data_IF_183877468040
#
_entry.id   IF_183877468040
#
_cell.length_a   1.000
_cell.length_b   1.000
_cell.length_c   1.000
_cell.angle_alpha   90.00
_cell.angle_beta   90.00
_cell.angle_gamma   90.00
#
_symmetry.space_group_name_H-M   'P 1'
#
loop_
_entity.id
_entity.type
_entity.pdbx_description
1 polymer ?
#
# COMPACT_ATOMS: atom_id res chain seq x y z
N UNK A 1 4.81 -5.16 19.24
CA UNK A 1 3.34 -6.02 18.17
C UNK A 1 2.48 -6.72 19.11
N UNK A 2 2.72 -7.13 20.24
CA UNK A 2 1.47 -7.48 20.95
C UNK A 2 0.00 -7.37 20.07
N UNK A 3 -0.38 -6.20 20.46
CA UNK A 3 -1.93 -5.50 20.63
C UNK A 3 -2.17 -5.79 18.71
N UNK A 4 -1.34 -6.12 17.74
CA UNK A 4 -1.61 -6.73 16.20
C UNK A 4 -1.60 -7.80 16.03
N UNK A 5 -1.67 -8.90 17.11
CA UNK A 5 -1.36 -10.54 16.97
C UNK A 5 -2.95 -10.87 16.26
N UNK A 6 -3.23 -11.63 15.50
CA UNK A 6 -4.43 -11.79 14.64
C UNK A 6 -5.30 -10.73 14.40
N UNK A 7 -4.61 -9.24 14.37
CA UNK A 7 -5.30 -9.08 13.54
C UNK A 7 -4.65 -8.56 12.08
N UNK A 8 -5.90 -7.57 11.08
CA UNK A 8 -5.63 -7.61 9.94
C UNK A 8 -4.80 -6.70 8.98
N UNK A 9 -3.58 -7.14 8.19
CA UNK A 9 -2.90 -5.94 7.19
C UNK A 9 -3.26 -6.23 6.16
N UNK A 10 -3.45 -5.11 5.64
CA UNK A 10 -3.64 -5.49 3.87
C UNK A 10 -2.27 -4.84 3.42
N UNK A 11 -1.18 -5.25 2.60
CA UNK A 11 -0.23 -4.78 1.94
C UNK A 11 -0.42 -4.99 0.62
N UNK A 12 -0.35 -3.93 -0.57
CA UNK A 12 -0.12 -3.68 -1.81
C UNK A 12 1.40 -3.99 -2.73
N UNK A 13 1.48 -4.78 -3.60
CA UNK A 13 2.46 -5.01 -4.34
C UNK A 13 3.42 -6.05 -3.51
N UNK A 14 2.96 -6.86 -2.73
CA UNK A 14 3.37 -8.06 -2.22
C UNK A 14 4.28 -9.37 -2.79
N UNK A 15 3.93 -9.16 -4.05
CA UNK A 15 4.53 -10.10 -4.74
C UNK A 15 6.36 -10.58 -4.96
N UNK A 16 6.72 -8.84 -4.24
CA UNK A 16 8.25 -9.16 -4.25
C UNK A 16 8.54 -7.83 -3.55
N UNK A 17 10.06 -7.40 -3.06
CA UNK A 17 10.43 -6.50 -2.92
C UNK A 17 10.42 -6.67 -1.53
N UNK A 18 10.00 -4.99 -1.15
CA UNK A 18 9.95 -4.36 0.09
C UNK A 18 8.52 -4.99 0.29
N UNK A 19 7.29 -5.07 -0.53
CA UNK A 19 5.79 -5.38 -0.02
C UNK A 19 6.15 -6.75 0.37
N UNK A 20 6.93 -7.69 -0.29
CA UNK A 20 6.93 -9.02 0.05
C UNK A 20 7.92 -9.44 1.88
N UNK A 21 8.80 -8.12 1.92
CA UNK A 21 9.35 -8.35 3.23
C UNK A 21 8.49 -8.03 4.18
N UNK A 22 7.80 -7.02 4.20
CA UNK A 22 6.62 -6.26 4.72
C UNK A 22 5.80 -7.41 5.02
N UNK A 23 4.92 -8.31 4.25
CA UNK A 23 4.33 -9.55 4.67
C UNK A 23 5.05 -10.22 5.58
N UNK A 24 6.29 -10.64 5.19
CA UNK A 24 6.85 -11.78 5.91
C UNK A 24 7.09 -10.81 8.00
N UNK A 25 7.57 -9.70 7.72
CA UNK A 25 7.57 -9.37 8.89
C UNK A 25 6.26 -9.18 9.66
N UNK A 26 4.83 -8.67 9.05
CA UNK A 26 4.03 -8.83 10.22
C UNK A 26 3.04 -10.08 10.36
N UNK A 27 3.86 -10.88 9.31
CA UNK A 27 3.11 -13.11 9.56
C UNK A 27 4.33 -13.10 10.64
N UNK A 28 5.39 -13.20 10.98
CA UNK A 28 6.44 -13.22 11.95
C UNK A 28 5.84 -12.89 12.95
N UNK A 29 5.38 -11.79 13.45
CA UNK A 29 5.04 -11.14 14.49
C UNK A 29 3.61 -11.85 14.55
N UNK A 30 2.49 -12.77 14.32
CA UNK A 30 1.02 -12.74 14.48
C UNK A 30 0.17 -12.56 13.88
N UNK A 31 0.28 -11.52 12.29
CA UNK A 31 -0.97 -10.46 12.38
C UNK A 31 -1.42 -11.97 11.00
N UNK A 32 -2.37 -11.68 10.68
CA UNK A 32 -3.10 -11.78 9.41
C UNK A 32 -2.76 -10.75 8.43
N UNK A 33 -2.23 -11.13 7.63
CA UNK A 33 -1.80 -10.43 6.05
C UNK A 33 -2.55 -10.89 4.53
N UNK A 34 -2.83 -9.93 4.37
CA UNK A 34 -3.42 -10.11 3.20
C UNK A 34 -2.78 -9.65 2.06
N UNK A 35 -1.99 -10.03 1.17
CA UNK A 35 -0.90 -9.65 -0.16
C UNK A 35 -1.65 -9.44 -1.27
N UNK A 36 -1.25 -8.06 -1.72
CA UNK A 36 -2.05 -8.15 -3.30
C UNK A 36 -0.76 -7.83 -4.24
N UNK A 37 -1.34 -8.53 -5.47
CA UNK A 37 -0.36 -8.08 -6.35
C UNK A 37 -1.32 -9.18 -7.82
N UNK A 38 -0.61 -8.80 -9.10
CA UNK A 38 -1.41 -9.22 -9.92
C UNK A 38 -0.12 -10.10 -10.16
N UNK A 39 0.73 -10.80 -9.84
CA UNK A 39 1.58 -12.61 -9.85
C UNK A 39 0.78 -12.93 -8.55
N UNK A 40 -0.16 -13.50 -8.39
CA UNK A 40 -0.21 -14.16 -6.61
C UNK A 40 0.48 -15.07 -6.21
N UNK A 41 0.68 -16.16 -7.62
CA UNK A 41 1.75 -17.07 -7.66
C UNK A 41 2.73 -16.94 -6.55
N UNK A 42 3.58 -15.85 -6.65
CA UNK A 42 4.55 -15.54 -5.83
C UNK A 42 4.69 -14.88 -4.48
N UNK A 43 3.54 -14.37 -4.05
CA UNK A 43 2.68 -14.43 -2.78
C UNK A 43 2.20 -16.15 -2.71
N UNK A 44 1.89 -16.80 -3.16
CA UNK A 44 1.39 -17.97 -2.81
C UNK A 44 3.12 -19.17 -2.35
N UNK A 45 3.97 -18.53 -3.02
CA UNK A 45 5.47 -19.13 -2.53
C UNK A 45 5.66 -18.81 -1.46
N UNK A 46 5.69 -17.27 -1.13
CA UNK A 46 6.07 -16.44 0.00
C UNK A 46 5.07 -17.20 1.42
N UNK A 47 3.88 -17.46 0.90
CA UNK A 47 2.70 -18.03 2.15
C UNK A 47 3.28 -19.13 2.67
N UNK A 48 3.96 -20.58 1.81
CA UNK A 48 4.56 -21.43 2.07
C UNK A 48 5.53 -21.72 3.03
N UNK A 49 6.20 -20.48 2.44
CA UNK A 49 7.64 -20.26 3.73
C UNK A 49 7.66 -20.26 5.03
N UNK A 50 6.20 -19.29 4.97
CA UNK A 50 5.54 -18.48 6.37
C UNK A 50 4.68 -19.34 7.21
N UNK A 51 4.01 -20.54 6.34
CA UNK A 51 3.55 -21.84 7.47
C UNK A 51 3.88 -21.61 8.97
N UNK A 52 4.89 -21.81 9.37
CA UNK A 52 5.71 -22.20 10.42
C UNK A 52 5.40 -20.83 11.32
N UNK A 53 4.85 -19.69 11.18
CA UNK A 53 5.18 -18.25 12.11
C UNK A 53 3.65 -18.50 12.47
N UNK A 54 3.13 -17.36 13.87
CA UNK A 54 1.65 -17.55 14.23
C UNK A 54 1.07 -16.86 13.19
N UNK A 55 1.47 -16.31 12.40
CA UNK A 55 0.53 -15.15 11.48
C UNK A 55 0.07 -16.16 10.22
N UNK A 56 -0.83 -15.33 9.42
CA UNK A 56 -1.03 -16.00 8.56
C UNK A 56 -0.81 -15.03 7.01
N UNK A 57 -0.52 -15.37 5.92
CA UNK A 57 -0.20 -14.66 4.87
C UNK A 57 -1.76 -14.96 3.54
N UNK A 58 -2.13 -14.79 3.39
CA UNK A 58 -3.03 -14.57 2.43
C UNK A 58 -2.73 -13.69 0.94
N UNK A 59 -2.66 -14.84 -0.67
CA UNK A 59 -2.66 -14.11 -1.32
C UNK A 59 -4.04 -13.98 -2.40
N UNK A 60 -3.97 -12.21 -2.96
CA UNK A 60 -4.93 -12.00 -3.56
C UNK A 60 -4.52 -11.62 -4.79
N UNK A 61 -4.76 -11.76 -6.12
CA UNK A 61 -5.11 -11.23 -7.15
C UNK A 61 -5.98 -10.33 -7.32
N UNK A 62 -5.28 -8.87 -7.61
CA UNK A 62 -5.80 -7.42 -8.11
C UNK A 62 -5.05 -6.88 -9.04
N UNK A 63 -5.40 -6.28 -9.37
CA UNK A 63 -5.38 -5.14 -10.57
C UNK A 63 -5.19 -3.64 -9.99
N UNK A 64 -4.46 -2.97 -9.55
CA UNK A 64 -4.34 -1.97 -9.00
C UNK A 64 -4.58 -0.59 -9.96
N UNK A 65 -4.52 -0.78 -10.86
CA UNK A 65 -4.76 0.01 -11.79
C UNK A 65 -6.91 -0.12 -12.29
N UNK A 66 -7.45 -1.50 -11.66
CA UNK A 66 -8.96 -1.67 -11.80
C UNK A 66 -9.33 -1.21 -10.77
N UNK A 67 -10.50 0.13 -10.39
CA UNK A 67 -10.82 0.32 -9.41
C UNK A 67 -11.74 -1.04 -9.18
N UNK A 68 -12.48 -1.36 -10.22
CA UNK A 68 -13.86 -2.80 -10.06
C UNK A 68 -12.67 -3.78 -8.60
N UNK A 69 -11.87 -3.69 -9.57
CA UNK A 69 -11.36 -5.27 -8.77
C UNK A 69 -10.95 -4.44 -7.42
N UNK A 70 -9.99 -3.28 -7.00
CA UNK A 70 -9.90 -3.14 -6.30
C UNK A 70 -11.34 -2.45 -4.60
N UNK A 71 -12.56 -2.72 -5.21
CA UNK A 71 -13.59 -2.39 -4.56
C UNK A 71 -14.77 -3.90 -4.22
N UNK A 72 -14.32 -4.90 -5.52
CA UNK A 72 -14.53 -6.15 -4.62
C UNK A 72 -13.54 -7.03 -4.00
N UNK A 73 -12.57 -6.60 -4.41
CA UNK A 73 -11.41 -7.06 -2.98
C UNK A 73 -11.88 -6.40 -1.38
N UNK A 74 -11.95 -4.97 -1.56
CA UNK A 74 -12.66 -4.38 0.17
C UNK A 74 -13.77 -5.29 0.28
N UNK A 75 -14.91 -5.64 -0.28
CA UNK A 75 -15.95 -6.40 -0.28
C UNK A 75 -15.67 -7.67 -0.37
N UNK A 76 -14.64 -8.40 -0.29
CA UNK A 76 -14.27 -10.00 0.23
C UNK A 76 -13.40 -9.71 1.87
N UNK A 77 -13.31 -8.77 1.50
CA UNK A 77 -12.19 -8.51 2.86
C UNK A 77 -13.49 -8.33 4.26
N UNK A 78 -14.62 -7.25 3.91
CA UNK A 78 -15.41 -7.11 4.46
C UNK A 78 -16.26 -8.66 5.00
N UNK A 79 -16.30 -9.35 4.14
CA UNK A 79 -17.02 -10.84 4.06
C UNK A 79 -16.24 -11.49 4.77
N UNK A 80 -15.34 -11.44 4.61
CA UNK A 80 -13.78 -12.50 5.39
C UNK A 80 -13.40 -12.50 6.67
N UNK A 81 -12.80 -11.08 6.84
CA UNK A 81 -12.08 -10.48 8.46
C UNK A 81 -12.49 -9.87 9.04
N UNK A 82 -14.00 -9.38 8.52
CA UNK A 82 -14.69 -8.53 9.55
C UNK A 82 -14.34 -6.96 9.91
N UNK A 83 -12.71 -6.32 9.03
CA UNK A 83 -12.51 -5.57 8.60
C UNK A 83 -10.70 -5.22 8.34
N UNK A 84 -9.96 -4.11 8.36
CA UNK A 84 -8.45 -3.81 8.09
C UNK A 84 -8.13 -2.90 9.16
N UNK A 85 -7.32 -3.19 9.91
CA UNK A 85 -6.73 -2.78 10.89
C UNK A 85 -5.33 -1.93 10.25
N UNK A 86 -4.67 -2.41 9.91
CA UNK A 86 -3.36 -1.98 9.08
C UNK A 86 -3.70 -2.30 7.42
N UNK A 87 -3.27 -0.73 6.57
CA UNK A 87 -3.12 -0.71 5.64
C UNK A 87 -1.58 -0.41 4.87
N UNK A 88 -1.29 -0.91 4.48
CA UNK A 88 0.33 -0.94 3.56
C UNK A 88 0.18 -0.24 2.43
N UNK A 89 0.00 0.76 1.94
CA UNK A 89 0.13 1.32 0.47
C UNK A 89 1.28 1.13 0.00
N UNK A 90 2.06 -0.13 -0.38
CA UNK A 90 3.49 -0.06 -0.95
C UNK A 90 3.75 0.14 -2.30
N UNK A 91 2.60 -0.81 -3.00
CA UNK A 91 2.53 -0.73 -4.52
C UNK A 91 3.20 0.51 -5.01
N UNK A 92 3.96 0.08 -5.97
CA UNK A 92 4.67 1.54 -6.84
C UNK A 92 5.42 1.30 -8.06
N UNK A 93 5.15 1.76 -9.15
CA UNK A 93 6.04 1.93 -10.22
C UNK A 93 6.50 3.07 -10.54
N UNK A 94 7.95 2.58 -10.91
CA UNK A 94 9.23 3.70 -11.83
C UNK A 94 9.10 3.50 -13.52
N UNK A 95 9.14 4.51 -13.77
CA UNK A 95 9.16 4.43 -15.33
C UNK A 95 10.11 6.04 -15.86
N UNK A 96 11.20 5.51 -16.86
CA UNK A 96 11.99 6.67 -17.73
C UNK A 96 11.07 6.84 -18.74
N UNK A 97 10.28 8.03 -18.11
CA UNK A 97 9.62 9.26 -19.46
C UNK A 97 10.35 10.64 -19.30
N UNK A 98 10.87 11.24 -20.06
CA UNK A 98 11.05 12.74 -20.18
C UNK A 98 10.36 13.52 -20.02
N UNK A 99 10.47 14.62 -19.68
CA UNK A 99 9.58 15.58 -19.62
C UNK A 99 8.83 16.01 -21.17
N UNK A 100 10.10 16.10 -22.12
CA UNK A 100 10.22 16.35 -23.23
C UNK A 100 10.18 15.71 -24.59
N UNK A 101 10.09 14.57 -23.98
CA UNK A 101 10.06 12.99 -25.02
C UNK A 101 8.94 12.02 -24.73
N UNK A 102 9.45 12.14 -23.62
CA UNK A 102 8.65 10.89 -23.09
C UNK A 102 6.89 10.27 -23.22
N UNK A 103 7.07 9.27 -23.71
CA UNK A 103 5.61 8.88 -23.68
C UNK A 103 4.50 8.79 -22.47
N UNK A 104 3.48 9.46 -23.18
CA UNK A 104 2.23 9.72 -22.07
C UNK A 104 1.57 8.54 -21.20
N UNK A 105 1.82 7.47 -21.92
CA UNK A 105 1.14 6.36 -21.09
C UNK A 105 2.08 5.58 -20.02
N UNK A 106 3.27 6.34 -20.16
CA UNK A 106 4.22 5.60 -19.02
C UNK A 106 3.66 6.29 -17.52
N UNK A 107 3.36 7.88 -18.03
CA UNK A 107 3.28 9.14 -16.95
C UNK A 107 1.98 8.54 -16.05
N UNK A 108 0.61 8.25 -17.30
CA UNK A 108 -0.66 7.67 -16.56
C UNK A 108 -0.13 6.40 -15.87
N UNK A 109 0.68 5.18 -16.26
CA UNK A 109 0.37 4.27 -15.33
C UNK A 109 1.29 4.19 -14.32
N UNK A 110 2.47 5.60 -13.97
CA UNK A 110 2.79 6.06 -12.66
C UNK A 110 1.79 6.56 -11.94
N UNK A 111 0.85 7.45 -12.45
CA UNK A 111 0.18 7.95 -11.47
C UNK A 111 -0.89 7.38 -11.12
N UNK A 112 -1.51 6.24 -12.04
CA UNK A 112 -2.52 5.45 -11.77
C UNK A 112 -2.53 4.53 -10.96
N UNK A 113 -0.77 4.24 -10.90
CA UNK A 113 -0.83 3.39 -9.42
C UNK A 113 0.03 4.14 -8.36
N UNK A 114 0.71 5.17 -8.28
CA UNK A 114 1.08 5.75 -7.26
C UNK A 114 0.52 6.45 -6.54
N UNK A 115 -0.61 6.71 -7.18
CA UNK A 115 -1.07 8.16 -6.46
C UNK A 115 -2.99 7.68 -6.44
N UNK A 116 -3.10 7.20 -7.87
CA UNK A 116 -4.77 6.75 -7.67
C UNK A 116 -5.13 5.84 -6.69
N UNK A 117 -4.35 4.68 -7.04
CA UNK A 117 -4.99 3.23 -6.16
C UNK A 117 -4.61 2.74 -4.76
N UNK A 118 -3.29 4.11 -4.64
CA UNK A 118 -3.39 4.62 -3.31
C UNK A 118 -4.26 5.20 -2.78
N UNK A 119 -4.79 6.16 -3.29
CA UNK A 119 -5.63 6.65 -2.69
C UNK A 119 -6.82 6.38 -2.84
N UNK A 120 -7.43 5.16 -3.19
CA UNK A 120 -9.00 4.44 -3.56
C UNK A 120 -8.45 3.34 -1.97
N UNK A 121 -7.52 2.43 -2.24
CA UNK A 121 -7.70 1.69 -1.47
C UNK A 121 -6.89 2.33 0.07
N UNK A 122 -6.82 3.46 0.74
CA UNK A 122 -6.64 4.26 1.43
C UNK A 122 -8.44 4.29 2.06
N UNK A 123 -8.90 4.95 0.94
CA UNK A 123 -10.52 5.58 1.30
C UNK A 123 -11.10 4.03 1.76
N UNK A 124 -10.97 3.22 0.80
CA UNK A 124 -11.48 1.77 1.60
C UNK A 124 -11.16 1.16 2.67
N UNK A 125 -9.94 1.47 2.67
CA UNK A 125 -9.42 0.99 4.30
C UNK A 125 -9.83 1.97 5.69
N UNK A 126 -10.15 3.23 5.17
CA UNK A 126 -10.64 4.23 6.73
C UNK A 126 -11.95 3.53 6.68
N UNK A 127 -13.13 3.79 5.29
CA UNK A 127 -14.27 2.91 5.57
C UNK A 127 -14.74 1.56 5.90
N UNK A 128 -13.75 0.53 5.83
CA UNK A 128 -13.53 -0.80 6.23
C UNK A 128 -13.14 -0.37 8.23
N UNK A 129 -12.14 0.45 8.14
CA UNK A 129 -12.22 1.16 10.25
C UNK A 129 -13.32 1.21 10.60
N UNK A 130 -13.99 2.78 9.90
CA UNK A 130 -14.89 2.94 10.16
C UNK A 130 -16.43 2.32 10.56
N UNK A 131 -16.84 2.06 9.56
CA UNK A 131 -17.37 0.50 9.57
C UNK A 131 -17.32 -0.56 10.78
N UNK A 132 -16.33 -0.89 11.16
CA UNK A 132 -16.07 -1.69 12.52
C UNK A 132 -15.51 -1.27 13.45
N UNK A 133 -15.93 -0.33 13.55
CA UNK A 133 -15.23 0.56 14.81
C UNK A 133 -13.68 -0.01 15.22
N UNK A 134 -13.26 0.69 14.54
CA UNK A 134 -12.07 0.43 14.23
C UNK A 134 -10.99 1.69 14.72
N UNK A 135 -11.08 2.47 15.80
CA UNK A 135 -10.45 4.21 15.68
C UNK A 135 -8.94 4.16 16.12
N UNK A 136 -8.45 2.10 16.37
CA UNK A 136 -6.97 2.65 16.97
C UNK A 136 -5.77 1.80 15.49
N UNK A 137 -6.58 2.27 14.00
CA UNK A 137 -6.15 1.51 13.03
C UNK A 137 -4.77 2.52 12.14
N UNK A 138 -3.78 1.78 11.64
CA UNK A 138 -3.03 2.35 10.78
C UNK A 138 -3.13 2.40 9.46
N UNK A 139 -2.27 3.30 8.85
CA UNK A 139 -1.86 3.39 7.29
C UNK A 139 -0.86 3.65 7.61
N UNK A 140 0.03 2.85 6.47
CA UNK A 140 1.48 3.19 6.02
C UNK A 140 1.47 3.52 4.51
N UNK A 141 1.99 4.66 3.73
CA UNK A 141 2.63 5.23 2.56
C UNK A 141 3.50 5.01 2.30
N UNK A 142 3.92 4.18 1.45
CA UNK A 142 5.54 3.55 1.11
C UNK A 142 5.85 5.00 -0.14
N UNK A 143 6.87 5.92 0.93
CA UNK A 143 7.34 7.13 -0.04
C UNK A 143 8.25 6.92 -0.59
N UNK A 144 9.32 7.78 -1.16
CA UNK A 144 10.73 8.15 -1.36
C UNK A 144 11.26 9.41 -1.25
N UNK A 145 12.45 9.64 -1.02
CA UNK A 145 13.14 10.30 -1.36
C UNK A 145 13.10 11.36 -2.06
N UNK A 146 12.78 11.12 -3.34
CA UNK A 146 12.18 11.83 -4.40
C UNK A 146 11.06 12.27 -4.33
N UNK A 147 9.86 11.65 -3.09
CA UNK A 147 8.80 12.79 -2.81
C UNK A 147 9.11 14.45 -1.81
N UNK A 148 10.42 14.31 -1.73
CA UNK A 148 10.57 15.21 -0.72
C UNK A 148 11.77 16.23 -1.73
N UNK A 149 12.19 15.91 -2.87
CA UNK A 149 13.34 16.51 -3.49
C UNK A 149 13.46 15.81 -4.65
N UNK A 150 13.65 16.66 -5.91
CA UNK A 150 13.81 15.75 -7.36
C UNK A 150 15.31 15.17 -7.05
N UNK A 151 15.56 14.02 -7.39
CA UNK A 151 16.77 13.20 -7.61
C UNK A 151 17.61 13.69 -9.15
N UNK A 152 18.88 14.02 -9.31
CA UNK A 152 19.59 14.18 -10.95
C UNK A 152 19.45 12.72 -11.17
N UNK A 153 17.86 12.25 -11.29
CA UNK A 153 17.95 10.98 -12.24
C UNK A 153 16.75 11.51 -14.30
N UNK A 154 17.98 11.48 -14.61
CA UNK A 154 16.78 11.87 -15.92
C UNK A 154 15.66 11.13 -16.55
N UNK A 155 14.11 11.69 -16.91
CA UNK A 155 13.47 11.16 -16.91
C UNK A 155 12.41 10.61 -15.67
N UNK A 156 13.04 10.85 -14.46
CA UNK A 156 12.25 10.09 -13.88
C UNK A 156 11.07 10.96 -12.71
N UNK A 157 10.74 12.47 -13.66
CA UNK A 157 10.21 13.57 -12.52
C UNK A 157 8.78 13.27 -12.43
N UNK A 158 8.07 12.15 -13.43
CA UNK A 158 6.75 12.04 -12.88
C UNK A 158 6.82 10.61 -12.18
N UNK A 159 7.49 10.26 -11.42
CA UNK A 159 7.90 9.33 -10.68
C UNK A 159 7.63 10.43 -9.67
N UNK A 160 9.06 10.90 -9.11
CA UNK A 160 9.39 12.19 -8.30
C UNK A 160 7.95 12.76 -8.29
N UNK A 161 7.34 13.52 -8.92
CA UNK A 161 5.90 14.31 -8.25
C UNK A 161 4.83 13.43 -8.09
N UNK A 162 5.10 11.77 -8.48
CA UNK A 162 3.91 10.96 -7.74
C UNK A 162 3.84 10.70 -6.41
N UNK A 163 5.22 10.99 -5.87
CA UNK A 163 5.68 10.31 -4.81
C UNK A 163 5.85 12.45 -3.87
N UNK A 164 5.46 12.84 -4.60
CA UNK A 164 5.26 14.03 -3.74
C UNK A 164 3.30 14.60 -3.30
N UNK A 165 3.33 14.13 -4.57
CA UNK A 165 1.74 13.73 -4.39
C UNK A 165 1.07 12.86 -3.41
N UNK A 166 2.15 11.33 -2.96
CA UNK A 166 2.30 10.68 -2.13
C UNK A 166 1.88 11.53 -0.66
N UNK A 167 3.24 12.49 -0.45
CA UNK A 167 3.58 13.37 0.81
C UNK A 167 2.41 14.14 1.24
N UNK A 168 1.91 15.02 0.17
CA UNK A 168 0.78 16.08 0.47
C UNK A 168 -0.73 14.84 0.78
N UNK A 169 -0.66 14.15 0.48
CA UNK A 169 -2.49 13.46 0.34
C UNK A 169 -2.13 12.59 2.02
N UNK A 170 -1.22 12.55 2.19
CA UNK A 170 -0.58 11.70 3.20
C UNK A 170 -1.06 12.97 4.62
N UNK A 171 -0.45 13.75 4.08
CA UNK A 171 -0.67 15.06 5.40
C UNK A 171 -2.22 15.42 5.11
N UNK A 172 -3.35 15.27 3.76
CA UNK A 172 -4.24 15.60 3.93
C UNK A 172 -4.95 14.60 4.70
N UNK A 173 -4.81 13.64 4.67
CA UNK A 173 -5.62 12.60 5.18
C UNK A 173 -5.53 12.52 6.62
N UNK A 174 -4.82 13.06 7.38
CA UNK A 174 -4.01 13.32 8.79
C UNK A 174 -5.09 14.51 8.47
N UNK A 175 -5.09 15.07 8.30
CA UNK A 175 -6.30 16.52 8.83
C UNK A 175 -7.45 15.85 8.68
N UNK A 176 -7.51 15.19 7.70
CA UNK A 176 -9.27 15.00 7.50
C UNK A 176 -9.34 13.99 8.58
N UNK A 177 -8.66 12.86 9.02
CA UNK A 177 -9.09 12.36 10.51
C UNK A 177 -9.24 12.91 11.70
N UNK A 178 -8.26 13.90 11.94
CA UNK A 178 -8.34 14.76 12.99
C UNK A 178 -9.76 15.15 13.17
N UNK A 179 -10.35 15.86 12.34
CA UNK A 179 -11.49 16.85 11.48
C UNK A 179 -12.90 16.10 12.22
N UNK A 180 -12.74 14.34 11.71
CA UNK A 180 -13.18 13.35 12.09
C UNK A 180 -13.32 12.89 13.82
N UNK A 181 -12.02 13.36 14.48
CA UNK A 181 -12.00 13.48 16.13
C UNK A 181 -11.52 11.99 15.70
N UNK A 182 -10.82 11.02 14.87
CA UNK A 182 -11.00 9.72 14.92
C UNK A 182 -8.99 9.64 15.09
N UNK A 183 -8.31 8.48 16.05
CA UNK A 183 -7.38 8.37 16.30
C UNK A 183 -6.68 7.04 15.25
N UNK A 184 -7.17 6.98 14.40
CA UNK A 184 -6.71 6.41 13.10
C UNK A 184 -5.42 7.19 12.86
N UNK A 185 -4.35 6.35 12.52
CA UNK A 185 -2.80 7.14 12.49
C UNK A 185 -2.70 6.91 10.86
N UNK A 186 -1.86 7.80 10.39
CA UNK A 186 -1.55 7.69 8.88
C UNK A 186 0.21 8.26 8.97
N UNK A 187 0.72 7.49 8.48
CA UNK A 187 2.32 8.09 8.08
C UNK A 187 2.99 7.57 6.72
N UNK A 188 4.01 8.42 6.50
CA UNK A 188 4.79 7.76 4.92
C UNK A 188 6.28 7.23 5.61
N UNK A 189 6.45 6.17 5.00
CA UNK A 189 8.04 5.83 4.92
C UNK A 189 8.57 6.19 3.98
N UNK A 190 9.68 6.52 4.25
CA UNK A 190 10.96 7.37 3.31
C UNK A 190 11.99 5.95 3.30
N UNK A 191 11.67 4.92 2.16
CA UNK A 191 12.89 4.42 1.68
C UNK A 191 14.01 5.01 0.88
N UNK A 192 15.25 4.74 1.72
CA UNK A 192 16.20 5.16 1.45
C UNK A 192 16.82 4.65 0.31
N UNK A 193 16.52 2.95 -0.05
CA UNK A 193 16.90 2.19 -1.16
C UNK A 193 16.68 2.86 -2.43
N UNK A 194 17.30 3.61 -3.15
CA UNK A 194 17.38 3.67 -4.51
C UNK A 194 18.43 2.60 -4.78
N UNK A 195 17.11 1.88 -5.83
CA UNK A 195 17.56 0.69 -6.57
C UNK A 195 18.14 0.08 -6.08
N UNK A 196 17.82 -1.73 -5.59
CA UNK A 196 18.10 -2.72 -6.02
C UNK A 196 18.42 -3.04 -7.14
#
# INVERSE_FOLDING_TARGET
MDRWKGKLAVVTGASAGIGAAICKALVREGMTVVGLARREENIQKIAKELEQYPGKLHARKVDLKNEKEILAFFQWIKETFKGVHLMVNNAGLVGKAPLTSGDSDIWRNIYEVNVLALNICTREAVQSMFANNIDDGYIININSISGHRLLPMDGHAMYAASKHGVTILTDALRRELVNKKSHIKVEFQQNKCLFI
#
